data_IF_355350472191
#
_entry.id   IF_355350472191
#
_cell.length_a   1.000
_cell.length_b   1.000
_cell.length_c   1.000
_cell.angle_alpha   90.00
_cell.angle_beta   90.00
_cell.angle_gamma   90.00
#
_symmetry.space_group_name_H-M   'P 1'
#
loop_
_entity.id
_entity.type
_entity.pdbx_description
1 polymer ?
#
# COMPACT_ATOMS: atom_id res chain seq x y z
N UNK A 1 16.55 -6.34 9.07
CA UNK A 1 16.64 -6.18 7.60
C UNK A 1 16.24 -5.11 7.03
N UNK A 2 16.89 -4.93 6.05
CA UNK A 2 16.61 -3.01 5.32
C UNK A 2 15.68 -2.91 4.87
N UNK A 3 14.51 -1.95 5.15
CA UNK A 3 13.04 -2.14 4.50
C UNK A 3 13.40 -1.22 3.68
N UNK A 4 14.36 -0.56 3.39
CA UNK A 4 15.00 0.19 1.79
C UNK A 4 16.01 -0.92 1.02
N UNK A 5 15.22 -1.80 -0.26
CA UNK A 5 16.10 -2.19 -1.11
C UNK A 5 16.10 -1.50 -2.70
N UNK A 6 17.80 -1.55 -3.23
CA UNK A 6 18.26 -1.10 -4.41
C UNK A 6 18.90 -2.06 -4.90
N UNK A 7 17.61 -2.99 -6.29
CA UNK A 7 18.72 -4.04 -6.56
C UNK A 7 18.12 -3.98 -7.96
N UNK A 8 18.30 -5.23 -8.54
CA UNK A 8 18.19 -5.85 -9.74
C UNK A 8 17.39 -7.37 -10.45
N UNK A 9 17.70 -8.07 -8.58
CA UNK A 9 17.30 -9.23 -9.13
C UNK A 9 15.44 -9.06 -9.02
N UNK A 10 14.94 -10.11 -9.06
CA UNK A 10 13.37 -10.79 -9.58
C UNK A 10 13.22 -10.36 -8.48
N UNK A 11 11.94 -9.45 -7.82
CA UNK A 11 11.06 -9.38 -6.86
C UNK A 11 9.80 -9.45 -7.74
N UNK A 12 9.09 -10.22 -6.88
CA UNK A 12 7.45 -10.16 -6.90
C UNK A 12 6.63 -9.50 -5.98
N UNK A 13 5.83 -8.72 -6.44
CA UNK A 13 4.83 -7.96 -6.09
C UNK A 13 3.27 -7.89 -6.33
N UNK A 14 2.21 -7.74 -5.56
CA UNK A 14 1.04 -8.30 -5.88
C UNK A 14 -0.28 -6.44 -5.79
N UNK A 15 -1.09 -6.32 -6.43
CA UNK A 15 -2.02 -5.16 -6.72
C UNK A 15 -3.45 -6.12 -6.75
N UNK A 16 -4.20 -5.07 -6.24
CA UNK A 16 -5.95 -4.53 -6.86
C UNK A 16 -6.28 -4.33 -7.70
N UNK A 17 -6.34 -4.75 -8.79
CA UNK A 17 -6.81 -3.93 -10.29
C UNK A 17 -8.28 -4.17 -10.54
N UNK A 18 -9.17 -3.01 -11.01
CA UNK A 18 -10.23 -3.29 -11.74
C UNK A 18 -10.07 -4.10 -12.94
N UNK A 19 -10.90 -4.81 -13.24
CA UNK A 19 -11.42 -5.96 -14.24
C UNK A 19 -11.00 -4.93 -15.48
N UNK A 20 -9.90 -5.58 -16.39
CA UNK A 20 -9.19 -4.61 -17.32
C UNK A 20 -8.35 -3.58 -17.30
N UNK A 21 -8.31 -3.26 -15.93
CA UNK A 21 -6.90 -2.24 -15.69
C UNK A 21 -5.81 -3.09 -15.81
N UNK A 22 -4.50 -2.26 -16.57
CA UNK A 22 -3.17 -2.79 -16.76
C UNK A 22 -2.92 -2.37 -15.10
N UNK A 23 -1.72 -3.05 -14.93
CA UNK A 23 -0.49 -2.25 -13.91
C UNK A 23 -0.68 -0.99 -14.02
N UNK A 24 -0.81 -0.36 -12.96
CA UNK A 24 -1.19 1.40 -13.21
C UNK A 24 0.29 1.81 -13.64
N UNK A 25 0.03 2.25 -14.70
CA UNK A 25 1.15 3.11 -15.45
C UNK A 25 0.65 4.69 -14.87
N UNK A 26 1.15 4.98 -14.24
CA UNK A 26 1.55 6.09 -13.88
C UNK A 26 -0.19 7.28 -13.87
N UNK A 27 -0.60 7.15 -12.51
CA UNK A 27 -0.89 8.59 -11.95
C UNK A 27 -2.01 8.30 -10.34
N UNK A 28 -1.23 8.49 -9.42
CA UNK A 28 -1.75 8.59 -7.95
C UNK A 28 -3.03 8.92 -8.35
N UNK A 29 -3.63 9.68 -9.52
CA UNK A 29 -5.10 10.19 -9.25
C UNK A 29 -6.17 9.76 -9.38
N UNK A 30 -5.65 8.53 -10.57
CA UNK A 30 -6.37 7.64 -10.99
C UNK A 30 -6.26 6.17 -10.77
N UNK A 31 -5.67 5.60 -10.16
CA UNK A 31 -4.75 4.19 -10.17
C UNK A 31 -5.17 3.82 -8.57
N UNK A 32 -4.96 4.74 -7.59
CA UNK A 32 -4.37 4.53 -6.31
C UNK A 32 -5.62 3.88 -5.36
N UNK A 33 -5.51 2.62 -4.84
CA UNK A 33 -6.32 1.58 -4.11
C UNK A 33 -6.50 2.77 -2.75
N UNK A 34 -5.10 3.26 -2.71
CA UNK A 34 -5.35 3.87 -0.84
C UNK A 34 -5.73 5.35 -1.50
N UNK A 35 -6.01 5.73 -2.32
CA UNK A 35 -6.02 7.27 -2.87
C UNK A 35 -7.65 7.11 -3.28
N UNK A 36 -8.14 6.35 -3.77
CA UNK A 36 -9.47 6.45 -4.73
C UNK A 36 -10.92 7.02 -3.28
N UNK A 37 -11.41 7.84 -3.16
CA UNK A 37 -12.04 8.11 -3.02
C UNK A 37 -13.59 7.57 -3.07
N UNK A 38 -14.12 6.53 -1.58
CA UNK A 38 -15.24 6.51 -1.83
C UNK A 38 -16.42 7.74 -2.82
N UNK A 39 -17.39 6.98 -3.04
CA UNK A 39 -18.63 8.27 -3.55
C UNK A 39 -19.05 9.13 -2.82
N UNK A 40 -19.09 9.34 -1.48
CA UNK A 40 -19.62 9.83 -0.41
C UNK A 40 -19.34 10.64 0.47
N UNK A 41 -17.92 10.57 0.47
CA UNK A 41 -17.43 10.86 1.84
C UNK A 41 -15.95 12.15 1.70
N UNK A 42 -16.29 13.09 1.45
CA UNK A 42 -15.74 14.58 1.58
C UNK A 42 -14.58 14.50 3.17
N UNK A 43 -14.79 13.28 4.11
CA UNK A 43 -14.22 13.12 5.21
C UNK A 43 -13.06 12.32 5.16
N UNK A 44 -13.47 10.99 4.35
CA UNK A 44 -12.41 10.04 4.12
C UNK A 44 -10.89 10.92 2.82
N UNK A 45 -11.42 11.76 2.29
CA UNK A 45 -11.20 12.62 1.40
C UNK A 45 -10.13 13.12 2.42
N UNK A 46 -10.21 14.05 2.97
CA UNK A 46 -9.54 15.13 4.35
C UNK A 46 -7.99 14.55 5.02
N UNK A 47 -9.36 12.73 5.72
CA UNK A 47 -8.11 12.08 6.46
C UNK A 47 -6.90 11.52 5.56
N UNK A 48 -7.34 11.36 4.30
CA UNK A 48 -6.48 10.47 3.14
C UNK A 48 -4.98 11.71 2.60
N UNK A 49 -5.69 12.71 2.68
CA UNK A 49 -4.56 14.30 2.58
C UNK A 49 -3.63 14.25 3.81
N UNK A 50 -4.44 14.53 4.68
CA UNK A 50 -3.70 14.66 6.10
C UNK A 50 -2.79 13.65 6.75
N UNK A 51 -2.72 12.46 5.98
CA UNK A 51 -2.34 11.24 6.58
C UNK A 51 -0.87 11.20 5.71
N UNK A 52 -0.92 11.58 4.05
CA UNK A 52 -0.02 11.54 3.15
C UNK A 52 0.87 12.50 3.46
N UNK A 53 0.32 13.97 3.71
CA UNK A 53 0.88 15.26 3.89
C UNK A 53 1.88 15.16 4.93
N UNK A 54 1.71 14.51 5.96
CA UNK A 54 2.71 14.63 7.19
C UNK A 54 3.70 13.48 6.67
N UNK A 55 3.28 11.88 5.81
CA UNK A 55 4.36 11.46 5.71
C UNK A 55 5.11 11.75 5.30
N UNK A 56 4.64 12.16 4.26
CA UNK A 56 6.05 12.92 3.16
C UNK A 56 6.32 14.25 3.96
N UNK A 57 6.04 15.24 4.48
CA UNK A 57 6.52 16.10 5.13
C UNK A 57 8.10 15.84 6.06
N UNK A 58 7.65 14.34 6.51
CA UNK A 58 8.51 14.00 7.36
C UNK A 58 9.83 13.14 6.48
N UNK A 59 9.26 12.43 5.55
CA UNK A 59 10.24 11.41 4.51
C UNK A 59 10.97 12.92 3.93
N UNK A 60 10.65 13.80 3.33
CA UNK A 60 11.65 15.14 2.83
C UNK A 60 12.74 15.24 3.72
N UNK A 61 12.18 15.59 4.70
CA UNK A 61 13.11 16.29 5.71
C UNK A 61 14.33 14.81 6.63
N UNK A 62 13.88 13.88 6.67
CA UNK A 62 14.57 12.92 7.33
C UNK A 62 14.77 11.28 6.91
N UNK A 63 14.36 11.36 5.74
CA UNK A 63 14.10 9.94 4.85
C UNK A 63 13.89 10.05 3.26
N UNK A 64 15.10 10.77 3.39
CA UNK A 64 14.78 11.60 1.48
C UNK A 64 15.32 10.66 0.61
N UNK A 65 16.08 8.96 1.31
CA UNK A 65 16.62 8.31 0.35
C UNK A 65 15.36 7.24 -0.05
N UNK A 66 14.01 7.42 1.04
CA UNK A 66 12.95 6.38 0.46
C UNK A 66 12.40 7.00 -0.66
N UNK A 67 11.63 5.97 -1.21
CA UNK A 67 10.62 6.36 -2.13
C UNK A 67 9.41 7.21 -1.97
N UNK A 68 8.91 8.23 -2.61
CA UNK A 68 7.99 9.14 -2.08
C UNK A 68 6.41 8.31 -2.09
N UNK A 69 5.48 8.21 -1.23
CA UNK A 69 4.39 7.51 -1.61
C UNK A 69 3.35 7.91 -2.53
N UNK A 70 3.55 9.67 -2.87
CA UNK A 70 2.85 9.88 -3.81
C UNK A 70 3.64 10.14 -5.40
N UNK A 71 4.46 9.06 -5.26
CA UNK A 71 5.30 8.95 -6.83
C UNK A 71 5.49 7.58 -7.03
N UNK A 72 5.73 6.88 -6.04
CA UNK A 72 5.82 5.33 -5.99
C UNK A 72 4.73 4.70 -6.09
N UNK A 73 4.79 3.62 -7.20
CA UNK A 73 3.54 2.23 -6.73
C UNK A 73 3.35 1.78 -5.75
N UNK A 74 2.17 1.86 -5.40
CA UNK A 74 1.92 1.08 -3.76
C UNK A 74 1.49 -0.16 -4.25
N UNK A 75 2.12 -1.44 -4.06
CA UNK A 75 2.23 -2.54 -4.06
C UNK A 75 2.22 -3.10 -2.86
N UNK A 76 1.36 -4.50 -2.74
CA UNK A 76 1.56 -5.44 -1.59
C UNK A 76 3.32 -6.51 -1.73
N UNK A 77 3.53 -6.30 -0.75
CA UNK A 77 4.79 -6.96 -0.55
C UNK A 77 4.50 -9.22 -0.70
N UNK A 78 3.64 -9.35 -0.32
CA UNK A 78 2.81 -10.59 -0.47
C UNK A 78 1.62 -11.04 -1.01
N UNK A 79 1.34 -12.17 -0.92
CA UNK A 79 -0.27 -12.61 -1.47
C UNK A 79 -1.19 -12.26 -0.38
N UNK A 80 -0.54 -12.72 1.07
CA UNK A 80 -1.30 -12.39 2.03
C UNK A 80 -1.14 -11.18 2.64
N UNK A 81 -0.51 -9.84 2.54
CA UNK A 81 -0.59 -8.82 3.37
C UNK A 81 -1.96 -8.48 1.70
N UNK A 82 -2.01 -8.77 0.84
CA UNK A 82 -3.00 -8.43 -0.23
C UNK A 82 -4.34 -8.87 0.72
N UNK A 83 -4.33 -9.72 0.69
CA UNK A 83 -5.88 -10.48 0.92
C UNK A 83 -5.69 -10.20 2.56
N UNK A 84 -4.90 -9.74 3.60
CA UNK A 84 -5.15 -9.10 4.70
C UNK A 84 -5.58 -7.81 4.39
N UNK A 85 -5.22 -6.96 3.81
CA UNK A 85 -5.81 -6.06 3.31
C UNK A 85 -7.06 -5.84 2.53
N UNK A 86 -7.66 -6.85 2.04
CA UNK A 86 -9.23 -7.15 1.01
C UNK A 86 -10.07 -7.10 2.69
N UNK A 87 -9.63 -8.14 3.85
CA UNK A 87 -10.30 -8.16 5.02
C UNK A 87 -10.44 -7.03 5.65
N UNK A 88 -9.52 -6.23 5.84
CA UNK A 88 -9.49 -4.68 6.74
C UNK A 88 -10.52 -4.17 5.72
N UNK A 89 -10.33 -3.93 4.66
CA UNK A 89 -11.06 -2.83 3.55
C UNK A 89 -11.68 -3.33 2.84
N UNK A 90 -12.78 -4.38 2.71
CA UNK A 90 -13.22 -4.93 1.95
C UNK A 90 -13.81 -3.84 0.96
N UNK A 91 -14.28 -2.95 0.73
CA UNK A 91 -15.09 -1.42 0.00
C UNK A 91 -13.99 -1.29 -0.79
N UNK A 92 -12.42 -1.15 -0.28
CA UNK A 92 -11.58 -0.30 -1.37
C UNK A 92 -10.87 -1.46 -2.52
N UNK A 93 -11.38 -2.33 -2.31
CA UNK A 93 -11.01 -3.84 -3.46
C UNK A 93 -12.21 -4.53 -3.89
N UNK A 94 -13.05 -3.65 -3.65
CA UNK A 94 -14.51 -4.79 -4.55
C UNK A 94 -14.47 -4.40 -5.83
N UNK A 95 -15.29 -5.75 -6.57
CA UNK A 95 -14.92 -6.17 -8.00
C UNK A 95 -13.73 -5.72 -8.22
N UNK A 96 -12.22 -5.55 -7.46
CA UNK A 96 -11.17 -5.67 -8.14
C UNK A 96 -10.72 -7.22 -8.12
N UNK A 97 -9.60 -7.57 -9.01
CA UNK A 97 -8.62 -8.95 -9.11
C UNK A 97 -7.51 -8.51 -8.51
N UNK A 98 -6.78 -9.62 -7.98
CA UNK A 98 -5.60 -9.89 -7.27
C UNK A 98 -4.69 -10.05 -8.43
N UNK A 99 -3.85 -9.40 -8.76
CA UNK A 99 -2.70 -9.38 -10.00
C UNK A 99 -1.63 -9.64 -9.70
N UNK A 100 -0.23 -10.42 -9.52
CA UNK A 100 0.99 -10.41 -9.50
C UNK A 100 1.76 -9.69 -10.43
N UNK A 101 3.01 -8.81 -10.29
CA UNK A 101 3.77 -8.24 -10.52
C UNK A 101 4.85 -8.52 -10.96
N UNK A 102 5.98 -8.37 -11.55
CA UNK A 102 7.32 -8.95 -11.01
C UNK A 102 8.31 -7.56 -11.66
N UNK A 103 9.31 -7.23 -11.01
CA UNK A 103 10.41 -5.96 -11.47
C UNK A 103 10.93 -6.22 -12.34
N UNK A 104 11.21 -5.61 -13.27
CA UNK A 104 12.46 -5.68 -14.63
C UNK A 104 13.25 -4.73 -14.46
N UNK A 105 14.18 -4.84 -14.94
CA UNK A 105 15.64 -4.37 -14.13
C UNK A 105 15.67 -3.58 -13.16
N UNK A 106 16.14 -2.52 -12.87
CA UNK A 106 16.98 -1.47 -11.77
C UNK A 106 15.74 -1.10 -10.98
N UNK A 107 15.59 -1.31 -9.70
CA UNK A 107 14.74 -0.74 -9.17
C UNK A 107 14.61 -0.41 -7.53
N UNK A 108 14.60 0.72 -7.42
CA UNK A 108 13.84 1.13 -5.43
C UNK A 108 13.07 1.07 -5.10
N UNK A 109 12.93 -0.09 -3.82
CA UNK A 109 11.41 -0.57 -3.08
C UNK A 109 11.70 -0.30 -1.66
N UNK A 110 10.83 0.20 -1.05
CA UNK A 110 10.54 0.53 0.22
C UNK A 110 9.40 -0.24 0.85
N UNK A 111 9.39 -1.46 1.75
CA UNK A 111 8.60 -1.97 2.93
C UNK A 111 7.96 -1.07 3.80
N UNK A 112 6.71 -1.17 4.22
CA UNK A 112 5.88 -0.63 5.29
C UNK A 112 5.01 -1.25 5.51
N UNK A 113 4.38 -1.07 7.17
CA UNK A 113 3.16 -1.32 7.80
C UNK A 113 1.97 -0.57 7.16
N UNK A 114 1.28 -0.66 6.26
CA UNK A 114 0.27 0.60 5.80
C UNK A 114 -1.05 0.26 7.01
N UNK A 115 -0.91 -0.30 8.31
CA UNK A 115 -2.03 0.07 9.54
C UNK A 115 -1.56 1.30 10.21
N UNK A 116 0.07 1.65 9.50
CA UNK A 116 -0.24 3.26 10.41
C UNK A 116 -1.05 4.11 9.48
N UNK A 117 -1.29 4.15 8.68
CA UNK A 117 -2.35 5.08 7.93
C UNK A 117 -4.15 5.00 8.01
N UNK A 118 -4.25 3.92 8.67
CA UNK A 118 -5.32 3.52 9.39
C UNK A 118 -5.35 4.12 10.42
N UNK A 119 -4.29 4.42 11.33
CA UNK A 119 -4.51 4.55 12.80
C UNK A 119 -4.65 6.36 12.36
N UNK A 120 -3.44 7.38 11.16
CA UNK A 120 -3.77 8.31 10.87
C UNK A 120 -5.23 9.09 10.38
N UNK A 121 -5.90 7.87 9.84
CA UNK A 121 -7.37 8.18 9.52
C UNK A 121 -8.14 7.61 10.67
N UNK A 122 -7.94 7.42 11.88
CA UNK A 122 -9.06 7.35 12.92
C UNK A 122 -9.25 8.80 13.26
N UNK A 123 -10.42 9.16 14.08
CA UNK A 123 -11.08 10.78 14.03
C UNK A 123 -10.88 10.49 15.39
N UNK A 124 -9.67 11.43 15.73
CA UNK A 124 -8.70 11.82 16.52
C UNK A 124 -8.07 12.95 16.40
N UNK A 125 -7.73 13.63 17.48
CA UNK A 125 -7.08 15.05 17.33
C UNK A 125 -5.59 14.37 17.86
N UNK A 126 -4.07 14.21 16.70
CA UNK A 126 -3.21 14.16 17.12
C UNK A 126 -2.30 15.73 17.34
N UNK A 127 -1.37 14.90 18.56
CA UNK A 127 -0.43 16.09 18.33
C UNK A 127 0.92 16.41 17.49
N UNK A 128 1.50 17.32 17.12
CA UNK A 128 2.46 17.15 16.24
C UNK A 128 4.03 16.22 16.66
N UNK A 129 3.99 15.88 18.01
CA UNK A 129 4.96 14.86 18.52
C UNK A 129 4.60 13.72 18.45
N UNK A 130 3.37 13.40 18.52
CA UNK A 130 2.92 12.24 18.34
C UNK A 130 2.60 11.73 15.97
N UNK A 131 2.48 13.00 15.87
CA UNK A 131 2.89 13.02 14.26
C UNK A 131 3.94 12.55 13.61
N UNK A 132 5.17 12.79 14.57
CA UNK A 132 6.13 12.82 14.24
C UNK A 132 7.10 11.16 14.50
N UNK A 133 6.28 10.90 15.52
CA UNK A 133 6.66 9.73 15.94
C UNK A 133 6.17 8.22 15.35
N UNK A 134 4.19 8.85 14.90
CA UNK A 134 3.90 7.79 14.11
C UNK A 134 4.80 7.66 12.50
N UNK A 135 4.96 8.75 12.09
CA UNK A 135 5.62 8.79 10.67
C UNK A 135 7.18 8.77 10.81
N UNK A 136 7.85 9.11 11.64
CA UNK A 136 9.15 7.97 11.82
C UNK A 136 9.14 6.93 12.10
N UNK A 137 8.37 6.12 12.93
CA UNK A 137 7.48 4.61 12.78
C UNK A 137 7.96 3.93 11.46
N UNK A 138 6.78 4.81 11.18
CA UNK A 138 6.66 4.39 9.17
C UNK A 138 7.67 4.03 8.30
N UNK A 139 8.23 5.37 8.55
CA UNK A 139 9.63 5.36 7.58
C UNK A 139 10.80 4.42 8.23
N UNK A 140 10.83 4.30 9.13
CA UNK A 140 11.86 3.13 9.61
C UNK A 140 11.56 1.44 9.55
N UNK A 141 10.51 1.41 9.34
CA UNK A 141 9.69 0.04 8.96
C UNK A 141 8.91 -0.79 10.44
N UNK A 142 8.89 -0.03 10.91
CA UNK A 142 8.42 -0.30 12.30
C UNK A 142 7.00 -1.16 12.57
N UNK A 143 6.60 -1.83 12.68
CA UNK A 143 5.25 -2.56 12.70
C UNK A 143 4.38 -1.79 13.81
N UNK A 144 3.23 -1.92 13.68
CA UNK A 144 2.32 -1.01 14.21
C UNK A 144 1.57 -1.91 15.79
N UNK A 145 1.82 -3.28 15.44
CA UNK A 145 1.95 -4.22 16.67
C UNK A 145 3.02 -4.51 17.76
N UNK A 146 4.28 -3.60 16.99
CA UNK A 146 5.31 -3.53 18.12
C UNK A 146 5.40 -2.40 18.88
N UNK A 147 4.57 -1.22 18.63
CA UNK A 147 4.65 -0.40 19.25
C UNK A 147 3.42 -0.03 20.44
N UNK A 148 2.68 -0.66 20.09
CA UNK A 148 1.41 -0.82 20.99
C UNK A 148 0.63 0.75 21.01
N UNK A 149 0.21 1.32 20.31
CA UNK A 149 -0.56 2.19 19.98
C UNK A 149 -1.76 2.30 20.52
N UNK A 150 -2.32 3.45 21.09
CA UNK A 150 -3.84 3.20 21.46
C UNK A 150 -4.35 3.98 21.16
N UNK A 151 -6.18 3.39 21.14
CA UNK A 151 -7.04 4.58 20.49
C UNK A 151 -8.58 4.24 21.81
N UNK A 152 -9.08 5.14 21.97
CA UNK A 152 -10.06 5.16 22.65
C UNK A 152 -9.80 4.39 24.07
N UNK A 153 -8.77 4.43 24.69
CA UNK A 153 -7.93 3.47 25.57
C UNK A 153 -7.71 2.30 25.62
N UNK A 154 -8.10 1.48 24.86
CA UNK A 154 -7.85 0.10 24.31
C UNK A 154 -6.74 0.24 23.29
N UNK A 155 -5.94 -1.00 23.47
CA UNK A 155 -4.75 -1.75 22.87
C UNK A 155 -5.12 -1.02 21.11
N UNK A 156 -4.31 -0.54 20.44
CA UNK A 156 -5.14 -0.98 18.84
C UNK A 156 -3.65 -2.20 18.75
N UNK A 157 -4.70 -3.11 18.22
CA UNK A 157 -4.06 -3.92 17.44
C UNK A 157 -4.43 -4.54 16.00
N UNK A 158 -4.09 -4.69 15.44
CA UNK A 158 -3.90 -4.78 13.56
C UNK A 158 -3.18 -5.75 13.31
N UNK A 159 -3.59 -6.97 12.67
CA UNK A 159 -2.53 -7.25 11.92
C UNK A 159 -1.83 -6.72 10.68
N UNK A 160 -0.39 -6.46 10.98
CA UNK A 160 0.37 -6.02 9.78
C UNK A 160 -0.06 -6.18 8.49
N UNK A 161 -0.22 -5.27 7.95
CA UNK A 161 0.01 -5.59 6.06
C UNK A 161 0.75 -4.59 5.47
N UNK A 162 1.27 -5.19 4.64
CA UNK A 162 3.01 -4.60 4.11
C UNK A 162 2.98 -4.57 3.09
N UNK A 163 2.90 -3.05 2.86
CA UNK A 163 2.82 -2.77 1.62
C UNK A 163 4.10 -2.42 0.93
N UNK A 164 4.08 -2.10 -0.45
CA UNK A 164 5.80 -1.59 -1.01
C UNK A 164 5.53 -0.48 -1.82
N UNK A 165 6.79 0.35 -1.74
CA UNK A 165 6.47 1.36 -2.61
C UNK A 165 7.64 1.34 -3.62
N UNK A 166 7.33 1.43 -4.60
CA UNK A 166 8.19 0.87 -5.77
C UNK A 166 8.61 1.65 -6.60
N UNK A 167 9.44 1.72 -7.07
CA UNK A 167 9.80 2.86 -8.30
C UNK A 167 11.10 1.69 -9.47
N UNK A 168 10.36 1.83 -10.40
CA UNK A 168 11.08 0.98 -11.61
C UNK A 168 10.46 0.13 -12.57
N UNK A 169 10.64 -0.60 -13.26
CA UNK A 169 9.38 -1.64 -14.17
C UNK A 169 8.67 -2.66 -13.79
N UNK A 170 7.42 -2.84 -13.91
CA UNK A 170 6.95 -4.05 -13.59
C UNK A 170 6.20 -4.67 -14.56
N UNK A 171 6.31 -5.81 -14.75
CA UNK A 171 5.73 -6.31 -15.36
C UNK A 171 4.20 -7.24 -14.80
N UNK A 172 2.83 -7.36 -15.72
CA UNK A 172 2.18 -8.48 -14.60
C UNK A 172 2.41 -9.77 -15.28
N UNK A 173 2.39 -10.72 -14.44
CA UNK A 173 2.59 -12.01 -14.40
C UNK A 173 1.06 -12.89 -15.15
N UNK A 174 0.69 -12.59 -16.34
CA UNK A 174 -0.74 -13.34 -16.94
C UNK A 174 -0.42 -14.64 -16.52
N UNK A 175 -1.58 -15.21 -15.36
CA UNK A 175 -2.25 -16.29 -16.05
C UNK A 175 -2.95 -16.81 -17.02
N UNK A 176 -2.08 -17.42 -18.48
CA UNK A 176 -3.06 -17.86 -18.75
C UNK A 176 -3.92 -18.73 -18.18
N UNK A 177 -5.75 -18.46 -18.33
CA UNK A 177 -6.07 -19.40 -18.31
C UNK A 177 -6.62 -20.48 -18.83
N UNK A 178 -5.42 -21.54 -18.56
CA UNK A 178 -5.77 -22.54 -19.37
C UNK A 178 -7.52 -23.36 -19.17
N UNK A 179 -8.29 -22.21 -20.18
CA UNK A 179 -9.53 -22.87 -20.79
C UNK A 179 -9.31 -24.35 -20.76
N UNK A 180 -10.24 -25.32 -19.75
CA UNK A 180 -10.24 -26.89 -19.57
C UNK A 180 -11.27 -26.53 -21.30
N UNK A 181 -10.61 -27.15 -22.46
CA UNK A 181 -11.88 -27.16 -23.52
C UNK A 181 -12.42 -28.69 -23.22
N UNK A 182 -14.22 -28.36 -23.04
CA UNK A 182 -14.76 -29.12 -23.06
C UNK A 182 -14.78 -29.63 -24.25
N UNK A 183 -14.49 -31.09 -24.43
CA UNK A 183 -14.58 -31.71 -25.18
C UNK A 183 -16.52 -32.32 -25.84
N UNK A 184 -17.11 -31.76 -26.77
CA UNK A 184 -18.36 -32.10 -26.78
C UNK A 184 -19.60 -31.07 -27.59
N UNK A 185 -19.26 -30.08 -28.19
CA UNK A 185 -20.32 -29.74 -28.97
C UNK A 185 -19.86 -29.71 -30.41
N UNK A 186 -20.35 -30.52 -31.12
CA UNK A 186 -20.25 -30.68 -32.98
C UNK A 186 -21.30 -30.26 -33.11
#
# INVERSE_FOLDING_TARGET
MDHLIKDTATLELYAWLDPDAELPGWDVLTGNPFGTSLPEDQFTTVQNYFAEYHLEYYRQRLYNNFPSRLHALLLFATRVDAENFRAKHPGRVFGKTLVRARSQGAYVVSFHDSSWLDYLRLPHSLSLTTLYEVSSHYWKGALVEEIGLRFMNERWREPPVIEALFQGTLEPIHRQQHTPWLPGFS
#
